data_IF_167846918619
#
_entry.id   IF_167846918619
#
_cell.length_a   1.000
_cell.length_b   1.000
_cell.length_c   1.000
_cell.angle_alpha   90.00
_cell.angle_beta   90.00
_cell.angle_gamma   90.00
#
_symmetry.space_group_name_H-M   'P 1'
#
loop_
_entity.id
_entity.type
_entity.pdbx_description
1 polymer ?
#
# COMPACT_ATOMS: atom_id res chain seq x y z
N UNK A 1 -57.04 12.24 20.95
CA UNK A 1 -56.33 12.94 19.47
C UNK A 1 -54.45 12.69 19.75
N UNK A 2 -54.31 11.63 19.61
CA UNK A 2 -52.91 11.56 19.59
C UNK A 2 -51.99 11.28 18.21
N UNK A 3 -50.93 12.57 17.90
CA UNK A 3 -50.17 12.86 17.17
C UNK A 3 -49.47 12.13 16.53
N UNK A 4 -49.07 11.00 16.03
CA UNK A 4 -47.86 9.77 16.00
C UNK A 4 -46.82 10.61 15.04
N UNK A 5 -45.55 10.84 16.10
CA UNK A 5 -44.19 10.91 15.79
C UNK A 5 -43.35 10.14 14.85
N UNK A 6 -43.62 10.59 13.92
CA UNK A 6 -42.53 9.53 12.64
C UNK A 6 -41.41 9.64 12.86
N UNK A 7 -40.47 9.02 13.59
CA UNK A 7 -39.01 8.40 13.17
C UNK A 7 -38.31 8.51 12.00
N UNK A 8 -38.11 9.98 11.54
CA UNK A 8 -36.58 9.42 10.32
C UNK A 8 -36.04 8.42 10.72
N UNK A 9 -36.08 7.30 10.42
CA UNK A 9 -34.55 6.65 10.32
C UNK A 9 -33.41 7.10 9.43
N UNK A 10 -32.54 7.94 9.76
CA UNK A 10 -31.17 8.38 8.53
C UNK A 10 -30.46 7.51 8.38
N UNK A 11 -30.65 6.51 7.26
CA UNK A 11 -29.90 5.70 6.94
C UNK A 11 -28.36 6.47 6.73
N UNK A 12 -27.49 5.95 7.30
CA UNK A 12 -25.78 6.49 6.36
C UNK A 12 -25.77 6.00 5.45
N UNK A 13 -25.96 6.34 4.04
CA UNK A 13 -25.26 6.09 3.16
C UNK A 13 -23.85 5.86 2.73
N UNK A 14 -23.24 5.04 3.26
CA UNK A 14 -22.28 4.64 3.11
C UNK A 14 -21.51 4.94 1.43
N UNK A 15 -21.34 5.98 1.13
CA UNK A 15 -20.57 6.47 -0.27
C UNK A 15 -19.24 5.49 0.01
N UNK A 16 -19.26 4.19 -0.91
CA UNK A 16 -17.82 3.75 -1.31
C UNK A 16 -17.82 4.66 -2.39
N UNK A 17 -16.42 5.71 -2.23
CA UNK A 17 -15.83 6.42 -3.18
C UNK A 17 -14.84 5.28 -3.70
N UNK A 18 -15.36 4.50 -4.99
CA UNK A 18 -14.90 4.35 -6.11
C UNK A 18 -13.83 5.36 -5.85
N UNK A 19 -12.47 4.54 -5.81
CA UNK A 19 -11.28 5.63 -6.13
C UNK A 19 -10.83 4.83 -7.07
N UNK A 20 -11.25 5.64 -8.68
CA UNK A 20 -10.65 5.13 -9.67
C UNK A 20 -9.00 5.23 -9.79
N UNK A 21 -8.58 4.66 -10.58
CA UNK A 21 -7.37 4.25 -10.48
C UNK A 21 -6.83 5.94 -11.33
N UNK A 22 -5.55 6.39 -10.40
CA UNK A 22 -4.66 7.30 -10.35
C UNK A 22 -3.18 6.45 -10.74
N UNK A 23 -2.58 7.24 -11.83
CA UNK A 23 -1.45 6.84 -12.30
C UNK A 23 -0.24 7.81 -10.74
N UNK A 24 0.42 6.67 -10.40
CA UNK A 24 1.75 6.87 -9.39
C UNK A 24 3.00 7.03 -10.20
N UNK A 25 3.77 7.66 -9.71
CA UNK A 25 5.22 7.30 -9.84
C UNK A 25 5.99 6.95 -8.60
N UNK A 26 6.63 6.23 -8.51
CA UNK A 26 7.21 6.10 -7.45
C UNK A 26 8.59 6.69 -7.27
N UNK A 27 9.23 7.80 -6.94
CA UNK A 27 9.98 8.39 -7.18
C UNK A 27 10.64 9.26 -6.24
N UNK A 28 9.48 9.36 -5.32
CA UNK A 28 9.68 10.31 -3.63
C UNK A 28 9.03 11.48 -3.79
N UNK A 29 8.55 12.01 -4.91
CA UNK A 29 7.64 13.20 -4.99
C UNK A 29 6.44 12.99 -4.82
N UNK A 30 5.98 13.61 -3.95
CA UNK A 30 4.26 13.35 -4.01
C UNK A 30 3.09 13.87 -4.42
N UNK A 31 3.69 14.88 -5.10
CA UNK A 31 2.87 15.54 -6.18
C UNK A 31 1.59 15.06 -6.87
N UNK A 32 1.79 13.53 -7.08
CA UNK A 32 1.14 12.95 -7.67
C UNK A 32 -0.25 12.35 -6.78
N UNK A 33 0.19 12.66 -5.96
CA UNK A 33 -0.80 11.70 -4.74
C UNK A 33 -2.12 13.04 -3.87
N UNK A 34 -1.72 14.32 -4.60
CA UNK A 34 -2.35 15.18 -3.97
C UNK A 34 -4.17 15.17 -4.59
N UNK A 35 -4.19 14.85 -5.64
CA UNK A 35 -5.47 14.16 -6.10
C UNK A 35 -6.05 13.09 -5.33
N UNK A 36 -5.17 12.17 -4.83
CA UNK A 36 -5.32 10.54 -4.45
C UNK A 36 -6.22 11.10 -3.07
N UNK A 37 -7.40 10.69 -2.83
CA UNK A 37 -7.90 11.21 -0.79
C UNK A 37 -7.40 10.46 -0.02
N UNK A 38 -7.50 10.85 1.13
CA UNK A 38 -7.44 10.30 2.23
C UNK A 38 -8.29 9.75 2.92
N UNK A 39 -7.49 8.51 3.07
CA UNK A 39 -8.62 6.98 3.47
C UNK A 39 -8.77 6.81 4.99
N UNK A 40 -7.28 6.98 5.19
CA UNK A 40 -7.64 7.41 6.83
C UNK A 40 -6.62 8.46 7.16
N UNK A 41 -6.86 8.93 8.66
CA UNK A 41 -6.41 9.88 9.28
C UNK A 41 -6.35 9.81 10.48
N UNK A 42 -5.23 9.46 11.05
CA UNK A 42 -4.80 9.35 12.64
C UNK A 42 -4.29 10.39 13.46
N UNK A 43 -4.80 10.37 14.66
CA UNK A 43 -4.76 11.26 15.52
C UNK A 43 -2.61 11.07 16.29
N UNK A 44 -2.09 12.22 16.56
CA UNK A 44 -1.35 12.02 17.17
C UNK A 44 -1.30 11.68 18.81
N UNK A 45 -1.32 10.06 19.36
CA UNK A 45 -1.78 10.24 20.67
C UNK A 45 -0.84 8.47 20.95
N UNK A 46 -0.57 7.73 20.24
CA UNK A 46 -0.52 6.45 21.21
C UNK A 46 0.89 6.08 20.87
N UNK A 47 1.47 6.63 19.96
CA UNK A 47 3.22 5.95 19.36
C UNK A 47 4.30 6.83 19.96
N UNK A 48 5.09 6.61 20.43
CA UNK A 48 6.56 7.14 21.11
C UNK A 48 7.22 7.86 20.19
N UNK A 49 7.61 7.33 18.97
CA UNK A 49 8.84 7.06 18.23
C UNK A 49 8.22 7.36 16.50
N UNK A 50 7.37 6.65 16.20
CA UNK A 50 6.79 6.03 14.89
C UNK A 50 5.26 6.56 14.57
N UNK A 51 4.73 7.55 14.53
CA UNK A 51 2.78 7.82 14.49
C UNK A 51 2.88 7.79 13.45
N UNK A 52 1.93 6.75 12.74
CA UNK A 52 1.19 7.02 11.72
C UNK A 52 0.26 8.84 11.66
N UNK A 53 0.51 9.22 10.36
CA UNK A 53 -0.85 10.42 10.19
C UNK A 53 -1.55 10.02 9.57
N UNK A 54 -1.51 9.69 8.45
CA UNK A 54 -2.31 9.64 7.26
C UNK A 54 -2.42 8.38 6.33
N UNK A 55 -3.06 7.74 5.50
CA UNK A 55 -3.26 6.73 4.33
C UNK A 55 -3.85 7.27 3.62
N UNK A 56 -3.20 6.93 2.18
CA UNK A 56 -3.56 7.41 0.83
C UNK A 56 -3.56 5.70 0.63
N UNK A 57 -4.48 5.25 -0.55
CA UNK A 57 -4.54 3.81 -1.29
C UNK A 57 -5.08 4.28 -3.09
N UNK A 58 -4.03 4.25 -3.61
CA UNK A 58 -5.23 4.10 -5.18
C UNK A 58 -4.83 2.75 -6.02
N UNK A 59 -4.72 2.67 -7.32
CA UNK A 59 -4.53 1.41 -8.16
C UNK A 59 -4.54 1.82 -9.33
N UNK A 60 -4.00 1.29 -10.05
CA UNK A 60 -3.59 0.68 -11.78
C UNK A 60 -3.88 -0.72 -11.97
N UNK A 61 -3.65 -0.80 -13.71
CA UNK A 61 -3.99 -2.27 -13.67
C UNK A 61 -3.02 -3.19 -13.62
N UNK A 62 -1.75 -2.50 -13.15
CA UNK A 62 -1.06 -3.45 -12.67
C UNK A 62 -0.37 -3.31 -11.11
N UNK A 63 -0.44 -1.98 -10.70
CA UNK A 63 -0.24 -1.97 -9.28
C UNK A 63 -0.98 -1.29 -8.32
N UNK A 64 -0.93 -1.97 -6.93
CA UNK A 64 -1.54 -1.26 -5.96
C UNK A 64 -0.38 -0.40 -5.61
N UNK A 65 -0.66 0.97 -5.13
CA UNK A 65 -0.39 1.99 -4.80
C UNK A 65 -0.47 2.55 -3.25
N UNK A 66 0.42 2.54 -2.33
CA UNK A 66 0.05 3.07 -1.05
C UNK A 66 1.20 4.34 0.10
N UNK A 67 0.61 4.98 -0.15
CA UNK A 67 0.78 6.25 0.75
C UNK A 67 0.54 6.26 1.91
N UNK A 68 1.63 6.54 2.88
CA UNK A 68 1.29 6.94 4.07
C UNK A 68 2.70 8.20 4.88
N UNK A 69 2.16 8.29 5.81
CA UNK A 69 2.85 9.68 6.68
C UNK A 69 2.90 9.59 8.04
N UNK A 70 4.13 10.19 8.47
CA UNK A 70 3.85 10.20 10.28
C UNK A 70 3.31 11.50 10.85
N UNK A 71 3.12 11.41 11.98
CA UNK A 71 3.22 12.72 12.59
C UNK A 71 4.34 13.46 12.91
N UNK A 72 5.44 13.02 13.37
CA UNK A 72 6.69 13.60 13.69
C UNK A 72 7.83 12.66 13.35
N UNK A 73 8.91 13.28 13.20
CA UNK A 73 10.10 11.75 13.10
C UNK A 73 10.66 11.55 11.81
N UNK A 74 11.55 11.18 11.03
CA UNK A 74 12.03 10.72 9.67
C UNK A 74 12.57 9.31 10.02
N UNK A 75 12.60 8.57 8.82
CA UNK A 75 12.96 6.87 8.98
C UNK A 75 13.16 6.82 8.21
N UNK A 76 14.26 5.94 7.92
CA UNK A 76 14.81 5.11 6.95
C UNK A 76 13.75 3.83 6.71
N UNK A 77 13.02 3.59 5.67
CA UNK A 77 12.22 2.58 5.77
C UNK A 77 12.95 1.07 5.97
N UNK A 78 13.87 0.88 5.31
CA UNK A 78 14.81 -0.42 4.97
C UNK A 78 15.97 -0.61 5.83
N UNK A 79 15.95 -0.01 6.67
CA UNK A 79 16.70 0.33 7.91
C UNK A 79 16.07 -0.49 9.32
N UNK A 80 16.59 -0.87 10.71
CA UNK A 80 16.66 -1.01 12.01
C UNK A 80 14.95 -0.77 12.23
N UNK A 81 14.54 -0.83 11.40
CA UNK A 81 12.84 -0.59 12.06
C UNK A 81 11.82 -2.08 11.75
N UNK A 82 10.81 -1.81 12.28
CA UNK A 82 9.80 -3.06 12.30
C UNK A 82 8.24 -2.75 11.32
N UNK A 83 8.67 -1.66 10.32
CA UNK A 83 7.00 -1.95 9.89
C UNK A 83 6.83 -2.63 8.90
N UNK A 84 5.35 -3.05 9.10
CA UNK A 84 4.79 -4.34 8.54
C UNK A 84 3.83 -3.69 7.47
N UNK A 85 3.46 -4.43 6.21
CA UNK A 85 2.60 -4.40 6.00
C UNK A 85 1.67 -5.95 6.27
N UNK A 86 0.46 -5.65 6.15
CA UNK A 86 -0.47 -6.52 6.09
C UNK A 86 -1.78 -6.25 4.93
N UNK A 87 -1.44 -7.09 4.06
CA UNK A 87 -2.89 -7.19 3.04
C UNK A 87 -3.80 -8.69 3.09
N UNK A 88 -4.85 -8.31 4.07
CA UNK A 88 -6.01 -9.61 3.47
C UNK A 88 -6.99 -9.41 2.10
N UNK A 89 -7.00 -10.40 1.38
CA UNK A 89 -7.90 -10.42 0.20
C UNK A 89 -9.04 -10.83 -0.18
N UNK A 90 -9.46 -11.46 0.74
CA UNK A 90 -10.56 -12.42 0.91
C UNK A 90 -11.46 -12.35 1.96
N UNK A 91 -11.12 -11.18 2.71
CA UNK A 91 -11.80 -10.59 3.79
C UNK A 91 -11.79 -11.55 5.00
N UNK A 92 -11.37 -12.50 5.25
CA UNK A 92 -11.60 -13.97 5.71
C UNK A 92 -10.51 -13.74 7.24
N UNK A 93 -10.91 -13.11 8.80
CA UNK A 93 -10.10 -13.01 9.62
C UNK A 93 -9.36 -14.01 10.11
N UNK A 94 -10.31 -15.16 9.92
CA UNK A 94 -9.99 -16.58 10.04
C UNK A 94 -8.50 -17.31 9.20
N UNK A 95 -8.26 -16.61 8.20
CA UNK A 95 -7.55 -17.13 7.21
C UNK A 95 -5.98 -16.61 7.69
N UNK A 96 -5.19 -16.77 6.66
CA UNK A 96 -3.87 -16.29 6.58
C UNK A 96 -3.08 -15.78 8.03
N UNK A 97 -2.57 -14.71 8.14
CA UNK A 97 -1.30 -13.96 9.00
C UNK A 97 -2.22 -13.39 10.01
N UNK A 98 -2.84 -13.61 11.29
CA UNK A 98 -3.72 -12.86 12.58
C UNK A 98 -2.84 -11.23 12.95
N UNK A 99 -2.79 -10.29 12.45
CA UNK A 99 -2.39 -8.87 12.45
C UNK A 99 -3.73 -8.09 12.83
N UNK A 100 -3.55 -7.53 13.95
CA UNK A 100 -4.72 -6.66 13.87
C UNK A 100 -5.95 -6.53 13.60
N UNK A 101 -6.83 -7.78 13.54
CA UNK A 101 -8.07 -7.93 13.23
C UNK A 101 -8.32 -8.57 11.66
N UNK A 102 -7.05 -8.38 11.18
CA UNK A 102 -7.16 -9.06 10.01
C UNK A 102 -6.63 -10.50 9.33
N UNK A 103 -6.87 -11.26 8.80
CA UNK A 103 -6.35 -12.82 8.01
C UNK A 103 -5.65 -11.95 7.05
N UNK A 104 -4.38 -11.85 7.01
CA UNK A 104 -3.04 -11.42 5.75
C UNK A 104 -2.98 -12.19 4.63
N UNK A 105 -3.18 -12.61 3.73
CA UNK A 105 -2.41 -13.08 2.49
C UNK A 105 -1.00 -12.69 2.19
N UNK A 106 -1.05 -11.82 2.22
CA UNK A 106 0.34 -10.86 2.17
C UNK A 106 1.04 -10.16 2.88
N UNK A 107 2.59 -10.88 3.90
CA UNK A 107 3.25 -10.49 4.84
C UNK A 107 3.97 -10.11 4.76
N UNK A 108 4.45 -8.22 4.66
CA UNK A 108 5.99 -7.79 4.28
C UNK A 108 6.81 -6.49 5.53
N UNK A 109 7.95 -7.03 5.49
CA UNK A 109 8.78 -5.97 6.66
C UNK A 109 9.48 -5.40 6.30
N UNK A 110 9.70 -4.76 6.11
CA UNK A 110 10.83 -3.19 4.98
C UNK A 110 11.83 -3.09 5.99
N UNK A 111 12.30 -3.26 7.07
CA UNK A 111 13.29 -3.49 7.78
C UNK A 111 14.17 -4.88 7.25
N UNK A 112 13.30 -5.74 7.68
CA UNK A 112 14.04 -6.78 6.83
C UNK A 112 14.05 -7.32 5.81
N UNK A 113 13.35 -6.33 5.21
CA UNK A 113 13.64 -6.45 3.47
C UNK A 113 12.93 -8.03 2.74
N UNK A 114 12.04 -8.55 3.82
CA UNK A 114 11.28 -9.77 3.47
C UNK A 114 9.87 -9.94 3.90
N UNK A 115 9.55 -10.91 3.40
CA UNK A 115 8.06 -11.03 3.99
C UNK A 115 7.67 -12.43 3.10
N UNK A 116 6.03 -12.99 3.04
CA UNK A 116 5.82 -13.85 2.87
C UNK A 116 4.33 -14.02 2.37
N UNK A 117 3.61 -14.78 1.79
CA UNK A 117 2.61 -15.03 1.38
C UNK A 117 2.23 -16.35 2.23
N UNK A 118 0.53 -16.28 2.72
CA UNK A 118 -0.01 -17.91 3.34
C UNK A 118 -0.85 -18.15 2.35
N UNK A 119 -0.33 -19.27 2.35
CA UNK A 119 -1.26 -20.55 1.86
C UNK A 119 -1.79 -21.79 2.55
N UNK A 120 -2.94 -22.18 2.50
CA UNK A 120 -3.23 -23.41 2.96
C UNK A 120 -2.75 -23.49 4.41
N UNK A 121 -2.58 -22.22 5.42
CA UNK A 121 -2.08 -22.12 6.67
C UNK A 121 -0.37 -22.09 6.51
N UNK A 122 0.03 -22.67 5.53
CA UNK A 122 1.72 -22.07 4.96
C UNK A 122 2.39 -21.03 5.12
N UNK A 123 3.42 -20.46 5.68
CA UNK A 123 3.89 -19.27 5.01
C UNK A 123 4.78 -19.67 3.80
N UNK A 124 5.31 -18.92 2.82
CA UNK A 124 5.92 -19.28 1.72
C UNK A 124 6.69 -17.81 1.53
N UNK A 125 7.78 -17.92 1.89
CA UNK A 125 9.20 -16.71 1.95
C UNK A 125 9.05 -15.49 0.63
N UNK A 126 8.72 -14.72 0.46
CA UNK A 126 9.05 -14.18 -0.77
C UNK A 126 10.38 -13.33 -0.61
N UNK A 127 10.60 -12.40 -1.87
CA UNK A 127 11.88 -11.33 -2.01
C UNK A 127 10.85 -10.08 -2.90
N UNK A 128 11.40 -9.35 -2.55
CA UNK A 128 11.14 -7.96 -2.89
C UNK A 128 10.62 -8.08 -4.41
N UNK A 129 10.87 -8.87 -5.32
CA UNK A 129 11.01 -8.89 -6.94
C UNK A 129 10.23 -9.69 -7.45
N UNK A 130 9.53 -11.16 -6.42
CA UNK A 130 8.27 -11.68 -6.00
C UNK A 130 7.13 -11.01 -6.77
N UNK A 131 7.31 -9.57 -5.54
CA UNK A 131 5.60 -8.82 -5.23
C UNK A 131 5.95 -7.36 -6.28
N UNK A 132 6.81 -7.13 -6.92
CA UNK A 132 7.36 -6.23 -7.79
C UNK A 132 7.20 -5.13 -6.53
N UNK A 133 7.72 -4.97 -5.47
CA UNK A 133 7.40 -4.04 -4.54
C UNK A 133 8.98 -2.73 -4.47
N UNK A 134 7.98 -1.48 -5.08
CA UNK A 134 9.09 -0.38 -5.39
C UNK A 134 8.26 0.47 -4.08
N UNK A 135 9.78 0.83 -3.73
CA UNK A 135 9.49 2.30 -1.98
C UNK A 135 10.12 3.42 -2.38
N UNK A 136 9.94 4.54 -2.40
CA UNK A 136 10.36 5.40 -2.20
C UNK A 136 9.75 6.42 -1.25
N UNK A 137 10.66 7.24 -0.40
CA UNK A 137 12.17 7.48 -1.02
C UNK A 137 13.16 6.46 -0.25
N UNK A 138 14.11 6.34 -0.99
CA UNK A 138 15.13 5.35 0.07
C UNK A 138 16.26 6.25 0.75
N UNK A 139 15.22 7.34 1.12
CA UNK A 139 16.91 7.77 2.01
C UNK A 139 15.02 8.50 3.26
N UNK A 140 15.80 8.73 4.71
CA UNK A 140 15.05 9.45 5.64
C UNK A 140 13.95 10.11 4.78
N UNK A 141 12.55 10.09 5.67
CA UNK A 141 11.32 10.55 5.19
C UNK A 141 10.75 10.45 5.94
N UNK A 142 9.78 11.74 6.14
CA UNK A 142 8.22 11.89 7.00
C UNK A 142 7.53 10.95 6.01
N UNK A 143 7.37 10.43 5.04
CA UNK A 143 6.09 10.18 3.89
C UNK A 143 6.32 9.61 3.20
N UNK A 144 6.11 8.33 2.79
CA UNK A 144 6.65 6.89 1.67
C UNK A 144 5.52 7.03 0.86
N UNK A 145 5.57 6.30 -0.17
CA UNK A 145 4.89 5.41 -1.29
C UNK A 145 5.36 4.38 -1.59
N UNK A 146 5.06 3.54 -1.67
CA UNK A 146 4.85 2.17 -2.17
C UNK A 146 4.41 1.32 -3.18
N UNK A 147 4.58 0.80 -4.23
CA UNK A 147 4.19 0.17 -5.11
C UNK A 147 3.94 -1.51 -5.23
N UNK A 148 3.16 -1.98 -5.08
CA UNK A 148 3.25 -3.33 -5.28
C UNK A 148 2.56 -4.20 -6.10
N UNK A 149 3.01 -5.03 -7.30
CA UNK A 149 2.15 -5.97 -8.44
C UNK A 149 0.66 -6.22 -7.78
N UNK A 150 -0.34 -6.03 -8.34
CA UNK A 150 -1.07 -6.70 -8.45
C UNK A 150 -1.59 -8.46 -8.66
N UNK A 151 -0.64 -8.68 -9.90
CA UNK A 151 -0.38 -10.64 -10.22
C UNK A 151 0.98 -11.17 -8.88
N UNK A 152 1.06 -10.15 -7.62
CA UNK A 152 2.10 -10.83 -7.18
C UNK A 152 0.90 -11.95 -5.66
N UNK A 153 2.23 -13.12 -5.39
CA UNK A 153 1.77 -13.84 -4.69
C UNK A 153 1.22 -13.78 -3.44
N UNK A 154 0.08 -14.01 -2.88
CA UNK A 154 -0.83 -13.37 -1.72
C UNK A 154 -1.60 -12.48 -2.19
N UNK A 155 -1.32 -12.07 -3.46
CA UNK A 155 -2.48 -11.00 -3.95
C UNK A 155 -3.46 -11.32 -5.50
N UNK A 156 -3.67 -12.61 -5.50
CA UNK A 156 -4.08 -13.40 -6.60
C UNK A 156 -4.99 -14.76 -5.45
N UNK A 157 -6.36 -14.43 -5.69
CA UNK A 157 -7.03 -15.64 -5.15
C UNK A 157 -7.13 -16.61 -6.55
N UNK A 158 -6.89 -18.14 -5.56
CA UNK A 158 -6.94 -19.01 -6.48
C UNK A 158 -5.89 -19.04 -8.27
N UNK A 159 -4.80 -18.34 -7.84
CA UNK A 159 -3.79 -18.96 -8.58
C UNK A 159 -4.07 -17.91 -9.91
N UNK A 160 -4.91 -16.92 -10.35
CA UNK A 160 -5.38 -16.52 -11.46
C UNK A 160 -6.24 -15.20 -10.89
N UNK A 161 -7.14 -15.37 -10.19
CA UNK A 161 -7.71 -14.72 -10.09
C UNK A 161 -7.69 -12.94 -9.02
N UNK A 162 -7.35 -12.07 -9.61
CA UNK A 162 -7.24 -10.89 -8.80
C UNK A 162 -8.36 -10.64 -8.15
N UNK A 163 -8.18 -10.10 -6.60
CA UNK A 163 -9.13 -10.18 -6.05
C UNK A 163 -9.57 -8.58 -6.20
N UNK A 164 -11.04 -8.53 -5.51
CA UNK A 164 -12.09 -6.85 -6.18
C UNK A 164 -12.09 -6.25 -4.70
N UNK A 165 -11.65 -6.77 -3.81
CA UNK A 165 -12.02 -5.99 -2.55
C UNK A 165 -10.64 -6.48 -1.45
N UNK A 166 -10.07 -5.44 -0.67
CA UNK A 166 -9.30 -6.26 0.13
C UNK A 166 -8.83 -5.40 1.81
N UNK A 167 -8.29 -5.82 2.65
CA UNK A 167 -8.34 -4.88 3.55
C UNK A 167 -6.58 -4.79 3.70
N UNK A 168 -6.46 -3.85 4.40
CA UNK A 168 -4.75 -3.17 5.29
C UNK A 168 -4.47 -2.90 5.93
N UNK A 169 -3.18 -3.73 6.71
CA UNK A 169 -3.09 -2.58 7.95
C UNK A 169 -1.67 -2.58 7.48
N UNK A 170 -1.19 -1.20 8.14
CA UNK A 170 0.17 -1.12 8.16
C UNK A 170 0.51 -0.86 10.19
N UNK A 171 2.23 -1.33 10.23
CA UNK A 171 2.20 -1.44 11.51
C UNK A 171 3.63 -1.34 12.12
N UNK A 172 3.74 -0.27 13.13
CA UNK A 172 5.38 -0.16 13.48
C UNK A 172 5.58 -0.83 14.66
N UNK A 173 6.19 -1.75 15.12
CA UNK A 173 5.94 -2.53 16.37
C UNK A 173 6.62 -2.24 17.56
N UNK A 174 7.76 -1.24 17.09
CA UNK A 174 9.50 -1.09 17.85
C UNK A 174 8.74 0.34 18.81
N UNK A 175 8.78 0.38 20.17
CA UNK A 175 8.80 1.28 20.73
C UNK A 175 7.50 1.97 21.40
N UNK A 176 6.41 1.09 21.59
CA UNK A 176 4.81 1.44 21.48
C UNK A 176 3.65 1.02 20.83
N UNK A 177 4.48 0.63 19.61
CA UNK A 177 3.70 -0.18 18.47
C UNK A 177 2.41 1.13 18.30
N UNK A 178 2.44 1.35 16.60
CA UNK A 178 1.20 2.13 16.22
C UNK A 178 1.06 1.15 14.87
N UNK A 179 -0.70 1.48 14.71
CA UNK A 179 -1.23 0.66 13.76
C UNK A 179 -2.13 1.51 13.06
N UNK A 180 -1.90 1.78 11.34
CA UNK A 180 -3.05 2.33 10.55
C UNK A 180 -4.19 1.12 10.21
N UNK A 181 -5.47 0.88 10.02
CA UNK A 181 -6.26 1.52 11.82
C UNK A 181 -5.84 1.34 12.51
N UNK A 182 -6.20 2.26 13.96
CA UNK A 182 -6.12 1.76 15.14
C UNK A 182 -6.92 0.73 15.44
N UNK A 183 -8.19 0.91 15.07
CA UNK A 183 -8.98 0.00 15.46
C UNK A 183 -8.87 -1.61 14.53
N UNK A 184 -9.40 -2.16 15.29
CA UNK A 184 -9.11 -3.62 14.39
C UNK A 184 -10.12 -3.85 13.33
N UNK A 185 -9.53 -4.50 12.68
CA UNK A 185 -10.68 -5.06 11.14
C UNK A 185 -10.14 -4.60 10.03
N UNK A 186 -8.93 -3.80 10.08
CA UNK A 186 -7.97 -3.28 9.09
C UNK A 186 -8.83 -2.23 7.92
N UNK A 187 -8.25 -1.30 7.10
CA UNK A 187 -8.88 -0.22 6.35
C UNK A 187 -9.17 -1.16 4.91
N UNK A 188 -10.76 -1.04 4.25
CA UNK A 188 -11.13 -1.69 3.48
C UNK A 188 -10.58 -0.96 1.85
N UNK A 189 -10.44 -1.45 0.72
CA UNK A 189 -10.48 -1.12 -0.22
C UNK A 189 -10.53 -1.85 -1.38
N UNK A 190 -10.78 -0.77 -2.32
CA UNK A 190 -11.28 -1.65 -3.45
C UNK A 190 -10.48 -1.62 -4.71
N UNK A 191 -10.63 -2.42 -5.56
CA UNK A 191 -9.72 -2.75 -6.87
C UNK A 191 -10.67 -2.98 -8.14
N UNK A 192 -10.74 -1.93 -9.08
CA UNK A 192 -11.64 -2.31 -9.80
C UNK A 192 -11.18 -2.36 -11.71
N UNK A 193 -11.90 -3.72 -12.08
CA UNK A 193 -10.86 -3.72 -13.32
C UNK A 193 -11.88 -2.58 -14.49
N UNK A 194 -12.75 -1.82 -14.00
CA UNK A 194 -13.51 -0.97 -14.83
C UNK A 194 -12.62 0.33 -15.10
N UNK A 195 -11.46 1.03 -14.02
CA UNK A 195 -11.03 2.01 -14.36
C UNK A 195 -9.28 1.93 -14.64
N UNK A 196 -9.25 0.96 -16.28
CA UNK A 196 -7.81 1.09 -16.78
C UNK A 196 -7.38 2.62 -17.34
N UNK A 197 -7.03 3.18 -16.28
CA UNK A 197 -6.10 4.48 -16.76
C UNK A 197 -4.81 3.85 -17.38
N UNK A 198 -5.09 3.98 -19.08
CA UNK A 198 -4.08 3.42 -19.82
C UNK A 198 -2.68 4.37 -19.53
N UNK A 199 -1.76 4.16 -18.75
CA UNK A 199 -0.35 5.15 -18.65
C UNK A 199 -0.24 5.34 -19.86
N UNK A 200 -0.26 6.12 -20.66
CA UNK A 200 0.62 6.81 -21.84
C UNK A 200 2.19 6.45 -21.42
N UNK A 201 3.04 5.40 -22.12
CA UNK A 201 4.40 5.24 -22.06
C UNK A 201 4.92 6.80 -22.04
N UNK A 202 6.33 7.21 -21.19
CA UNK A 202 6.76 7.89 -21.08
C UNK A 202 7.57 8.04 -22.57
N UNK A 203 7.51 8.99 -23.78
CA UNK A 203 8.33 9.34 -24.92
C UNK A 203 9.86 9.35 -24.12
N UNK A 204 10.74 8.13 -24.97
CA UNK A 204 11.82 7.74 -24.68
C UNK A 204 12.61 8.67 -25.65
N UNK A 205 11.58 9.58 -26.67
CA UNK A 205 12.07 10.30 -27.19
C UNK A 205 13.03 11.72 -27.61
N UNK A 206 14.08 12.07 -27.83
CA UNK A 206 14.57 13.34 -27.25
C UNK A 206 13.70 14.26 -28.01
N UNK A 207 13.54 15.47 -26.84
CA UNK A 207 13.04 16.52 -27.45
C UNK A 207 13.92 17.06 -28.48
N UNK A 208 15.50 17.04 -28.08
CA UNK A 208 16.48 17.88 -28.62
C UNK A 208 17.74 16.93 -29.21
N UNK A 209 18.21 16.77 -30.21
CA UNK A 209 19.53 15.92 -30.80
C UNK A 209 20.70 16.37 -29.91
N UNK A 210 20.39 17.28 -29.52
CA UNK A 210 21.65 18.28 -28.57
C UNK A 210 21.73 17.24 -26.69
N UNK A 211 20.34 16.95 -26.80
CA UNK A 211 20.39 16.62 -25.35
C UNK A 211 21.13 15.41 -24.81
N UNK A 212 21.70 15.24 -23.98
CA UNK A 212 22.30 13.77 -23.31
C UNK A 212 21.08 13.36 -22.05
N UNK A 213 20.47 12.29 -22.72
CA UNK A 213 19.80 11.55 -21.17
C UNK A 213 20.83 10.74 -20.49
N UNK A 214 20.81 11.01 -19.25
CA UNK A 214 21.64 10.43 -18.21
C UNK A 214 20.71 9.39 -17.41
N UNK A 215 20.15 7.62 -17.88
CA UNK A 215 19.06 6.95 -16.86
C UNK A 215 20.20 6.50 -16.07
N UNK A 216 20.10 6.79 -14.19
CA UNK A 216 20.70 6.22 -13.42
C UNK A 216 19.92 4.87 -13.02
N UNK A 217 20.69 3.82 -13.08
CA UNK A 217 19.67 2.26 -12.93
C UNK A 217 20.08 2.23 -11.29
N UNK A 218 19.86 2.13 -10.05
CA UNK A 218 20.22 1.50 -8.75
C UNK A 218 19.61 0.33 -8.97
N UNK A 219 20.49 -0.57 -9.35
CA UNK A 219 20.63 -1.82 -9.01
C UNK A 219 20.65 -2.45 -7.14
N UNK A 220 19.77 -2.67 -6.73
CA UNK A 220 19.80 -3.14 -5.46
C UNK A 220 20.28 -4.74 -5.66
N UNK A 221 21.15 -5.23 -5.19
CA UNK A 221 21.23 -6.34 -5.03
C UNK A 221 22.33 -7.12 -6.22
N UNK A 222 23.72 -6.50 -7.06
CA UNK A 222 24.58 -7.76 -7.97
C UNK A 222 23.99 -7.47 -9.10
N UNK A 223 22.64 -7.24 -9.60
CA UNK A 223 22.37 -7.78 -11.07
C UNK A 223 23.03 -6.55 -11.89
N UNK A 224 24.26 -7.50 -12.19
CA UNK A 224 25.37 -6.91 -13.33
C UNK A 224 24.30 -7.37 -14.48
N UNK A 225 23.47 -6.91 -15.05
CA UNK A 225 23.18 -7.66 -16.91
C UNK A 225 24.12 -6.82 -17.47
N UNK A 226 24.89 -8.35 -17.74
CA UNK A 226 25.56 -8.53 -19.14
C UNK A 226 24.59 -8.50 -20.38
N UNK A 227 24.77 -6.93 -20.85
CA UNK A 227 24.35 -6.97 -22.30
C UNK A 227 25.36 -7.15 -23.11
N UNK A 228 25.26 -8.70 -23.78
CA UNK A 228 26.21 -8.59 -25.05
C UNK A 228 25.34 -8.54 -26.03
#
# INVERSE_FOLDING_TARGET
>A
MTKGLKKFIFSPFLFSLAIGGHPISIDGSFGDWVEVPIIYSDNNDDAIEADFSTLKITYDSEFLFIYFRFHEGEFLMQDWNDFHLYIDVDNDHLTGHQANGVGAELVWNFGNRSGYFMINDQQIPIMQNDIKLRVAPTITSREFEIAIGLDSPGLTLDGDQQFSNGKIVLSEVNGGGDYIPDDEGGLNFLVSDDDQTLFEPISIERYDENNIRVLSYNTLNNGIIDID
#
